data_IF_269860032238
#
_entry.id   IF_269860032238
#
_cell.length_a   1.000
_cell.length_b   1.000
_cell.length_c   1.000
_cell.angle_alpha   90.00
_cell.angle_beta   90.00
_cell.angle_gamma   90.00
#
_symmetry.space_group_name_H-M   'P 1'
#
loop_
_entity.id
_entity.type
_entity.pdbx_description
1 polymer ?
#
# COMPACT_ATOMS: atom_id res chain seq x y z
N UNK A 1 -17.34 -52.15 9.69
CA UNK A 1 -17.86 -51.26 8.18
C UNK A 1 -16.37 -49.72 7.98
N UNK A 2 -15.50 -50.31 7.25
CA UNK A 2 -14.29 -49.24 7.34
C UNK A 2 -15.16 -47.77 6.39
N UNK A 3 -14.98 -47.03 6.95
CA UNK A 3 -15.38 -45.36 6.55
C UNK A 3 -13.44 -44.96 6.37
N UNK A 4 -13.82 -45.24 4.84
CA UNK A 4 -12.57 -44.74 3.90
C UNK A 4 -12.74 -43.08 4.34
N UNK A 5 -11.85 -42.39 4.78
CA UNK A 5 -11.83 -41.12 4.37
C UNK A 5 -11.44 -40.91 3.59
N UNK A 6 -11.62 -39.97 2.59
CA UNK A 6 -10.81 -39.69 1.30
C UNK A 6 -10.05 -38.75 1.64
N UNK A 7 -8.52 -38.72 1.01
CA UNK A 7 -7.49 -37.74 1.56
C UNK A 7 -8.18 -36.19 1.00
N UNK A 8 -8.48 -35.71 1.41
CA UNK A 8 -8.58 -34.27 1.71
C UNK A 8 -7.26 -33.83 0.78
N UNK A 9 -7.63 -32.94 0.12
CA UNK A 9 -6.25 -32.56 -0.63
C UNK A 9 -5.30 -31.47 0.21
N UNK A 10 -4.30 -31.37 0.66
CA UNK A 10 -4.03 -30.09 1.22
C UNK A 10 -3.24 -29.20 0.05
N UNK A 11 -4.54 -28.31 -0.27
CA UNK A 11 -4.39 -27.26 -0.58
C UNK A 11 -3.30 -26.62 0.48
N UNK A 12 -2.00 -26.21 0.52
CA UNK A 12 -0.92 -26.13 1.35
C UNK A 12 -1.12 -24.49 0.38
N UNK A 13 -1.95 -23.64 1.22
CA UNK A 13 -1.54 -22.52 1.06
C UNK A 13 -0.67 -21.70 2.15
N UNK A 14 0.67 -21.69 1.44
CA UNK A 14 1.84 -21.24 2.09
C UNK A 14 1.42 -20.14 2.51
N UNK A 15 1.67 -20.11 3.52
CA UNK A 15 1.74 -19.09 4.55
C UNK A 15 2.73 -18.19 4.25
N UNK A 16 2.38 -16.54 3.80
CA UNK A 16 3.68 -15.76 3.24
C UNK A 16 4.61 -15.76 4.55
N UNK A 17 6.20 -15.80 3.98
CA UNK A 17 7.14 -16.01 5.18
C UNK A 17 7.13 -14.55 5.81
N UNK A 18 7.87 -14.67 7.44
CA UNK A 18 7.79 -13.41 7.86
C UNK A 18 8.71 -12.40 6.93
N UNK A 19 9.39 -12.45 6.41
CA UNK A 19 10.35 -11.81 5.87
C UNK A 19 9.41 -11.15 4.50
N UNK A 20 8.60 -11.72 3.90
CA UNK A 20 7.99 -11.04 2.72
C UNK A 20 6.49 -10.29 3.18
N UNK A 21 5.84 -10.94 4.42
CA UNK A 21 4.90 -10.17 5.03
C UNK A 21 5.87 -8.17 5.39
N UNK A 22 6.91 -8.61 5.86
CA UNK A 22 7.65 -7.02 5.99
C UNK A 22 8.11 -6.48 4.36
N UNK A 23 8.26 -7.22 3.99
CA UNK A 23 8.87 -6.54 2.33
C UNK A 23 7.43 -6.20 1.85
N UNK A 24 6.55 -6.07 1.61
CA UNK A 24 5.13 -5.77 1.17
C UNK A 24 4.91 -4.92 1.74
N UNK A 25 4.46 -4.68 3.47
CA UNK A 25 4.47 -3.68 4.42
C UNK A 25 5.40 -2.59 4.09
N UNK A 26 6.88 -2.48 3.78
CA UNK A 26 7.55 -1.29 3.39
C UNK A 26 7.53 -0.93 2.27
N UNK A 27 6.80 -2.03 1.39
CA UNK A 27 6.10 -1.57 -0.22
C UNK A 27 5.23 -0.52 -0.02
N UNK A 28 4.49 -1.04 0.90
CA UNK A 28 3.09 -0.11 0.33
C UNK A 28 3.18 1.37 1.69
N UNK A 29 4.17 0.84 3.03
CA UNK A 29 4.63 2.17 3.29
C UNK A 29 5.16 3.21 2.20
N UNK A 30 6.36 2.58 1.48
CA UNK A 30 6.92 3.62 0.18
C UNK A 30 6.03 4.35 -0.55
N UNK A 31 4.89 3.00 -1.24
CA UNK A 31 4.08 3.61 -2.04
C UNK A 31 3.29 4.99 -0.93
N UNK A 32 3.00 4.74 0.09
CA UNK A 32 2.11 6.01 0.80
C UNK A 32 3.24 7.27 1.24
N UNK A 33 4.16 7.07 1.14
CA UNK A 33 5.19 8.18 0.97
C UNK A 33 5.40 8.62 -0.51
N UNK A 34 5.23 8.08 -0.87
CA UNK A 34 5.03 8.47 -2.58
C UNK A 34 3.97 9.37 -2.74
N UNK A 35 2.67 8.84 -2.63
CA UNK A 35 1.71 9.35 -2.51
C UNK A 35 1.30 10.73 -1.75
N UNK A 36 1.94 10.57 -0.27
CA UNK A 36 2.11 11.85 0.28
C UNK A 36 3.23 12.99 -0.22
N UNK A 37 3.50 12.92 -1.55
CA UNK A 37 4.59 14.04 -2.06
C UNK A 37 3.89 14.33 -2.89
N UNK A 38 2.74 13.85 -3.33
CA UNK A 38 2.20 15.04 -4.78
C UNK A 38 1.12 15.92 -3.94
N UNK A 39 0.57 16.79 -5.43
CA UNK A 39 -0.49 17.71 -4.84
C UNK A 39 -1.98 16.64 -4.26
N UNK A 40 -2.57 17.53 -3.87
CA UNK A 40 -4.14 17.34 -3.09
C UNK A 40 -4.72 17.05 -4.78
N UNK A 41 -4.93 17.71 -6.03
CA UNK A 41 -5.53 17.72 -7.00
C UNK A 41 -5.26 16.04 -7.74
N UNK A 42 -4.20 15.96 -7.52
CA UNK A 42 -3.87 14.29 -7.55
C UNK A 42 -4.38 13.57 -6.97
N UNK A 43 -4.36 13.68 -5.86
CA UNK A 43 -4.67 12.72 -4.72
C UNK A 43 -6.68 12.13 -5.55
N UNK A 44 -7.16 13.21 -5.71
CA UNK A 44 -8.43 13.22 -6.30
C UNK A 44 -8.20 12.75 -7.91
N UNK A 45 -7.41 12.48 -8.66
CA UNK A 45 -7.37 11.66 -9.29
C UNK A 45 -7.17 9.84 -9.76
N UNK A 46 -6.91 9.58 -8.45
CA UNK A 46 -6.37 8.58 -8.31
C UNK A 46 -7.54 7.91 -7.71
N UNK A 47 -7.25 6.32 -7.29
CA UNK A 47 -8.54 5.56 -6.66
C UNK A 47 -8.01 5.45 -5.67
N UNK A 48 -8.18 6.27 -4.78
CA UNK A 48 -8.08 6.27 -3.04
C UNK A 48 -8.96 6.61 -2.50
N UNK A 49 -9.31 5.69 -1.33
CA UNK A 49 -10.27 5.19 -0.10
C UNK A 49 -10.31 6.84 0.77
N UNK A 50 -11.46 7.15 1.51
CA UNK A 50 -11.40 8.10 2.14
C UNK A 50 -10.40 8.07 2.84
N UNK A 51 -10.58 7.22 4.04
CA UNK A 51 -9.71 6.69 4.95
C UNK A 51 -8.02 7.31 4.45
N UNK A 52 -7.92 6.76 3.46
CA UNK A 52 -6.23 7.26 2.89
C UNK A 52 -6.23 8.55 2.61
N UNK A 53 -6.92 9.11 1.64
CA UNK A 53 -7.29 10.46 1.52
C UNK A 53 -7.48 11.48 2.73
N UNK A 54 -7.87 11.30 3.87
CA UNK A 54 -8.03 12.52 5.14
C UNK A 54 -6.62 12.18 5.59
N UNK A 55 -5.82 11.05 5.48
CA UNK A 55 -4.70 10.51 6.23
C UNK A 55 -3.39 11.77 5.54
N UNK A 56 -3.59 11.62 4.40
CA UNK A 56 -2.67 12.81 3.33
C UNK A 56 -3.12 14.25 3.43
N UNK A 57 -4.27 14.51 3.84
CA UNK A 57 -4.88 15.49 4.33
C UNK A 57 -4.00 16.49 5.73
N UNK A 58 -4.03 15.27 5.98
CA UNK A 58 -3.48 15.48 7.94
C UNK A 58 -2.12 15.60 7.66
N UNK A 59 -1.18 14.88 6.80
CA UNK A 59 0.18 15.20 6.32
C UNK A 59 0.41 16.37 5.98
N UNK A 60 -0.20 16.70 4.96
CA UNK A 60 0.01 18.23 4.13
C UNK A 60 0.05 19.56 5.13
N UNK A 61 -0.59 19.31 6.54
CA UNK A 61 -0.55 20.07 7.24
C UNK A 61 0.39 20.26 8.02
N UNK A 62 1.25 19.19 8.57
CA UNK A 62 2.69 18.91 9.46
C UNK A 62 3.36 19.35 8.72
N UNK A 63 4.13 20.47 10.13
CA UNK A 63 5.22 21.19 9.36
C UNK A 63 6.87 20.57 9.83
N UNK A 64 6.54 19.52 10.82
CA UNK A 64 7.83 18.74 11.58
C UNK A 64 8.52 17.99 10.74
N UNK A 65 9.55 17.41 10.37
CA UNK A 65 10.25 16.13 9.81
C UNK A 65 9.59 14.98 10.53
N UNK A 66 9.50 15.25 12.13
CA UNK A 66 9.46 13.80 12.63
C UNK A 66 7.60 13.53 13.03
N UNK A 67 7.20 14.66 12.64
CA UNK A 67 5.46 14.44 12.20
C UNK A 67 5.26 14.30 10.84
N UNK A 68 5.65 14.71 10.03
CA UNK A 68 5.81 13.63 8.56
C UNK A 68 6.02 12.46 8.46
N UNK A 69 7.07 11.80 9.18
CA UNK A 69 7.69 10.55 9.72
C UNK A 69 6.58 9.51 10.33
N UNK A 70 6.13 9.96 11.15
CA UNK A 70 4.77 8.93 11.88
C UNK A 70 3.80 9.56 10.86
N UNK A 71 3.43 10.71 10.10
CA UNK A 71 2.24 10.51 9.42
C UNK A 71 2.26 9.49 8.29
N UNK A 72 3.55 9.33 7.06
CA UNK A 72 3.80 8.23 6.17
C UNK A 72 3.79 7.16 7.14
N UNK A 73 3.69 6.73 8.28
CA UNK A 73 4.30 5.27 9.04
C UNK A 73 2.33 5.24 8.98
N UNK A 74 1.84 5.83 9.85
CA UNK A 74 0.26 5.97 9.77
C UNK A 74 -0.09 4.99 8.20
N UNK A 75 0.25 5.94 7.49
CA UNK A 75 -0.60 5.84 6.25
C UNK A 75 -0.07 4.42 5.69
N UNK A 76 1.28 3.84 5.90
CA UNK A 76 1.90 2.63 5.74
C UNK A 76 1.21 1.82 6.21
N UNK A 77 0.45 2.06 7.36
CA UNK A 77 -0.18 1.14 8.09
C UNK A 77 -1.95 0.68 7.50
N UNK A 78 -2.31 2.12 7.13
CA UNK A 78 -3.83 2.07 6.28
C UNK A 78 -3.24 1.48 5.22
N UNK A 79 -2.43 1.66 4.58
CA UNK A 79 -2.16 0.72 3.16
C UNK A 79 -2.05 -0.51 3.57
N UNK A 80 -1.44 -0.69 4.39
CA UNK A 80 -1.88 -2.25 5.05
C UNK A 80 -3.06 -3.13 4.88
N UNK A 81 -4.34 -2.04 5.24
CA UNK A 81 -5.43 -2.63 5.86
C UNK A 81 -6.00 -2.70 4.21
N UNK A 82 -5.57 -2.19 2.65
CA UNK A 82 -6.13 -2.79 1.66
C UNK A 82 -5.53 -4.23 0.78
N UNK A 83 -6.58 -4.06 0.19
CA UNK A 83 -6.48 -5.87 -0.72
C UNK A 83 -5.17 -4.94 -1.72
N UNK A 84 -4.87 -6.52 -2.25
CA UNK A 84 -3.20 -6.42 -3.08
C UNK A 84 -4.16 -5.64 -4.48
N UNK A 85 -5.63 -6.03 -4.98
CA UNK A 85 -6.10 -4.96 -6.15
C UNK A 85 -5.98 -3.27 -5.84
N UNK A 86 -6.54 -2.91 -4.56
CA UNK A 86 -6.59 -1.66 -4.48
C UNK A 86 -5.53 -0.74 -4.36
N UNK A 87 -3.89 -1.71 -3.95
CA UNK A 87 -2.96 -1.42 -4.02
C UNK A 87 -2.42 -1.01 -5.15
N UNK A 88 -2.73 -2.14 -6.11
CA UNK A 88 -2.60 -1.99 -7.68
C UNK A 88 -2.69 -1.02 -8.33
N UNK A 89 -4.29 -0.71 -7.66
CA UNK A 89 -4.86 0.04 -8.93
C UNK A 89 -4.55 1.71 -8.35
N UNK A 90 -3.63 1.85 -7.23
CA UNK A 90 -3.39 3.16 -6.50
C UNK A 90 -1.67 3.28 -7.43
N UNK A 91 -1.01 2.25 -7.54
CA UNK A 91 0.23 2.04 -7.84
C UNK A 91 0.25 2.35 -9.17
N UNK A 92 -0.55 1.85 -9.83
CA UNK A 92 -0.50 2.16 -11.43
C UNK A 92 -1.00 3.51 -11.71
N UNK A 93 -2.45 4.45 -10.95
CA UNK A 93 -2.64 6.03 -11.12
C UNK A 93 -1.54 6.25 -10.83
N UNK A 94 -0.61 6.24 -9.64
CA UNK A 94 0.64 6.98 -9.27
C UNK A 94 1.51 7.02 -10.39
N UNK A 95 1.71 5.59 -11.14
CA UNK A 95 2.62 5.45 -12.73
C UNK A 95 2.41 6.53 -13.45
N UNK A 96 0.86 6.52 -14.04
CA UNK A 96 0.18 7.29 -15.16
C UNK A 96 0.42 8.99 -14.41
N UNK A 97 -0.01 9.32 -13.23
CA UNK A 97 0.42 10.78 -13.25
C UNK A 97 1.75 11.75 -13.22
N UNK A 98 2.82 10.49 -12.23
CA UNK A 98 4.14 11.00 -12.19
C UNK A 98 5.18 10.96 -13.21
N UNK A 99 4.45 9.78 -14.29
CA UNK A 99 5.43 9.39 -16.00
C UNK A 99 6.15 8.14 -15.29
N UNK A 100 6.72 7.32 -16.08
CA UNK A 100 7.30 6.08 -16.21
C UNK A 100 8.25 6.31 -16.04
N UNK A 101 8.89 7.88 -16.11
CA UNK A 101 10.62 7.69 -15.71
C UNK A 101 11.04 8.31 -14.35
N UNK A 102 10.00 8.68 -13.15
CA UNK A 102 10.27 9.35 -12.07
C UNK A 102 9.54 7.85 -11.51
N UNK A 103 8.43 7.24 -12.20
CA UNK A 103 8.07 5.47 -11.41
C UNK A 103 9.21 4.67 -11.50
N UNK A 104 10.03 4.54 -12.48
CA UNK A 104 11.20 3.76 -12.75
C UNK A 104 12.57 4.52 -11.71
N UNK A 105 12.45 5.49 -11.20
CA UNK A 105 13.38 5.72 -9.85
C UNK A 105 12.80 5.48 -8.62
N UNK A 106 11.85 5.19 -8.59
CA UNK A 106 11.29 4.80 -7.29
C UNK A 106 11.41 2.98 -7.33
N UNK A 107 11.84 2.98 -6.26
CA UNK A 107 12.12 1.09 -6.01
C UNK A 107 10.44 0.51 -5.46
N UNK A 108 9.63 1.15 -6.23
CA UNK A 108 8.18 0.60 -5.79
C UNK A 108 7.36 -0.86 -6.43
#
# INVERSE_FOLDING_TARGET
MKHSHPPEEDQVFEKPSKSEIKRRLEARQTLAEEISKLTPDKWKQMPIPERLLEGLQETAQVRSHGGIRRHIQFLGKIMGTFSEEEVQAMKQALIKIVGVNRASKMKI
#
